data_IF_638175627954
#
_entry.id   IF_638175627954
#
_cell.length_a   1.000
_cell.length_b   1.000
_cell.length_c   1.000
_cell.angle_alpha   90.00
_cell.angle_beta   90.00
_cell.angle_gamma   90.00
#
_symmetry.space_group_name_H-M   'P 1'
#
loop_
_entity.id
_entity.type
_entity.pdbx_description
1 polymer ?
#
# COMPACT_ATOMS: atom_id res chain seq x y z
N UNK A 1 17.36 -23.69 -11.92
CA UNK A 1 16.27 -23.52 -11.78
C UNK A 1 15.56 -23.44 -10.33
N UNK A 2 15.65 -22.52 -9.47
CA UNK A 2 15.43 -22.93 -7.52
C UNK A 2 14.34 -23.98 -7.58
N UNK A 3 14.41 -24.33 -6.53
CA UNK A 3 13.82 -25.46 -5.73
C UNK A 3 11.84 -24.10 -6.02
N UNK A 4 12.14 -23.04 -5.44
CA UNK A 4 11.25 -21.91 -5.38
C UNK A 4 10.28 -22.23 -7.11
N UNK A 5 11.41 -22.18 -8.11
CA UNK A 5 10.59 -21.95 -9.67
C UNK A 5 9.76 -22.83 -10.10
N UNK A 6 10.63 -24.86 -9.87
CA UNK A 6 9.65 -25.40 -10.66
C UNK A 6 8.62 -25.80 -9.42
N UNK A 7 8.53 -25.76 -8.11
CA UNK A 7 7.12 -25.42 -7.31
C UNK A 7 5.99 -24.98 -7.93
N UNK A 8 6.94 -23.56 -8.29
CA UNK A 8 5.72 -22.40 -8.83
C UNK A 8 5.70 -22.79 -10.02
N UNK A 9 5.86 -23.28 -11.13
CA UNK A 9 5.77 -23.91 -12.47
C UNK A 9 4.67 -24.47 -12.66
N UNK A 10 5.03 -25.88 -11.51
CA UNK A 10 3.95 -27.04 -11.54
C UNK A 10 2.57 -26.13 -10.77
N UNK A 11 2.83 -25.25 -10.38
CA UNK A 11 1.36 -24.87 -9.30
C UNK A 11 0.83 -23.62 -9.66
N UNK A 12 1.23 -23.10 -11.39
CA UNK A 12 1.10 -21.97 -11.58
C UNK A 12 -0.41 -21.37 -11.69
N UNK A 13 -1.27 -22.16 -12.45
CA UNK A 13 -2.52 -21.84 -12.25
C UNK A 13 -3.01 -21.59 -10.45
N UNK A 14 -2.76 -22.53 -10.04
CA UNK A 14 -3.47 -22.09 -8.95
C UNK A 14 -2.80 -21.30 -7.65
N UNK A 15 -1.75 -20.98 -7.80
CA UNK A 15 -0.87 -19.73 -7.20
C UNK A 15 -2.01 -18.32 -7.81
N UNK A 16 -1.55 -18.26 -9.44
CA UNK A 16 -2.16 -17.36 -10.12
C UNK A 16 -3.76 -16.86 -9.79
N UNK A 17 -4.25 -18.07 -9.60
CA UNK A 17 -5.51 -17.86 -9.10
C UNK A 17 -5.61 -17.09 -7.65
N UNK A 18 -4.93 -17.40 -6.53
CA UNK A 18 -5.30 -17.43 -5.10
C UNK A 18 -4.50 -15.72 -5.07
N UNK A 19 -3.50 -15.48 -6.14
CA UNK A 19 -2.74 -14.21 -6.13
C UNK A 19 -3.86 -13.25 -6.31
N UNK A 20 -4.21 -13.44 -7.63
CA UNK A 20 -5.15 -12.64 -8.59
C UNK A 20 -6.58 -12.63 -7.46
N UNK A 21 -7.05 -13.47 -7.06
CA UNK A 21 -8.66 -13.12 -6.68
C UNK A 21 -8.36 -12.16 -5.22
N UNK A 22 -6.66 -12.49 -4.21
CA UNK A 22 -7.28 -11.63 -3.59
C UNK A 22 -6.60 -10.02 -3.72
N UNK A 23 -5.48 -9.76 -4.86
CA UNK A 23 -5.71 -8.78 -5.72
C UNK A 23 -7.22 -7.77 -6.05
N UNK A 24 -7.54 -8.44 -6.91
CA UNK A 24 -8.74 -7.81 -7.34
C UNK A 24 -9.68 -7.80 -6.47
N UNK A 25 -10.06 -8.49 -5.66
CA UNK A 25 -11.01 -8.35 -4.01
C UNK A 25 -10.46 -6.85 -3.41
N UNK A 26 -8.99 -6.85 -3.38
CA UNK A 26 -8.74 -5.80 -2.04
C UNK A 26 -8.70 -4.57 -3.16
N UNK A 27 -8.43 -4.27 -4.30
CA UNK A 27 -8.77 -3.18 -5.16
C UNK A 27 -10.59 -2.70 -5.16
N UNK A 28 -11.04 -3.80 -4.96
CA UNK A 28 -12.49 -3.74 -5.26
C UNK A 28 -13.04 -2.76 -3.70
N UNK A 29 -12.32 -3.93 -2.48
CA UNK A 29 -12.66 -2.80 -1.30
C UNK A 29 -12.19 -1.50 -1.49
N UNK A 30 -11.09 -1.06 -1.68
CA UNK A 30 -10.49 -0.21 -1.80
C UNK A 30 -11.57 1.12 -2.23
N UNK A 31 -12.08 0.72 -3.29
CA UNK A 31 -12.88 1.35 -4.32
C UNK A 31 -14.11 1.75 -3.23
N UNK A 32 -14.64 0.41 -2.84
CA UNK A 32 -16.33 0.94 -2.00
C UNK A 32 -16.10 1.12 -0.60
N UNK A 33 -14.90 0.34 0.03
CA UNK A 33 -14.80 1.37 1.78
C UNK A 33 -14.14 2.00 2.23
N UNK A 34 -13.72 2.67 0.86
CA UNK A 34 -12.50 3.96 1.31
C UNK A 34 -13.45 4.98 0.54
N UNK A 35 -14.26 4.43 -0.29
CA UNK A 35 -15.27 5.80 -1.38
C UNK A 35 -14.08 6.38 -1.74
N UNK A 36 -12.93 5.85 -2.56
CA UNK A 36 -11.97 6.55 -3.32
C UNK A 36 -11.49 5.72 -4.39
N UNK A 37 -11.51 6.23 -5.97
CA UNK A 37 -11.02 5.69 -6.99
C UNK A 37 -9.67 5.41 -6.61
N UNK A 38 -9.31 3.90 -7.68
CA UNK A 38 -7.76 3.78 -7.59
C UNK A 38 -6.94 4.83 -7.27
N UNK A 39 -6.71 5.49 -8.09
CA UNK A 39 -5.70 6.62 -8.69
C UNK A 39 -5.63 7.79 -7.37
N UNK A 40 -6.70 8.01 -6.75
CA UNK A 40 -6.51 8.77 -5.24
C UNK A 40 -6.32 8.00 -4.02
N UNK A 41 -6.74 6.74 -4.20
CA UNK A 41 -6.10 5.65 -3.31
C UNK A 41 -4.57 5.40 -3.37
N UNK A 42 -4.09 5.31 -4.48
CA UNK A 42 -2.31 4.86 -4.93
C UNK A 42 -1.69 6.51 -4.66
N UNK A 43 -2.34 7.57 -5.12
CA UNK A 43 -1.59 8.73 -4.49
C UNK A 43 -1.54 9.07 -2.85
N UNK A 44 -2.52 8.90 -2.63
CA UNK A 44 -2.64 8.93 -0.84
C UNK A 44 -1.32 8.25 0.03
N UNK A 45 -1.44 6.87 -0.38
CA UNK A 45 -0.63 5.89 -0.23
C UNK A 45 0.51 6.47 -0.51
N UNK A 46 0.82 6.79 -2.05
CA UNK A 46 2.06 7.39 -1.91
C UNK A 46 2.90 8.32 -1.64
N UNK A 47 1.61 9.47 -0.88
CA UNK A 47 2.19 10.29 -0.77
C UNK A 47 2.60 10.07 0.65
N UNK A 48 1.71 9.12 1.87
CA UNK A 48 2.12 8.96 3.00
C UNK A 48 3.71 8.53 2.84
N UNK A 49 3.83 7.24 1.79
CA UNK A 49 5.35 6.76 1.87
C UNK A 49 5.90 7.89 1.84
N UNK A 50 6.22 8.62 0.75
CA UNK A 50 7.01 9.77 0.69
C UNK A 50 7.16 10.21 2.06
N UNK A 51 6.38 11.07 2.57
CA UNK A 51 6.10 11.97 3.66
C UNK A 51 7.28 11.23 4.80
N UNK A 52 7.49 10.21 4.81
CA UNK A 52 8.05 9.42 5.97
C UNK A 52 9.21 8.12 5.14
N UNK A 53 9.32 8.31 4.40
CA UNK A 53 10.75 7.20 3.63
C UNK A 53 11.88 7.68 4.43
N UNK A 54 11.99 9.02 4.75
CA UNK A 54 13.70 9.03 5.37
C UNK A 54 13.37 8.98 6.98
N UNK A 55 12.49 8.78 7.63
CA UNK A 55 12.23 8.01 9.27
C UNK A 55 12.12 6.46 8.96
N UNK A 56 12.43 6.03 8.08
CA UNK A 56 12.38 4.56 7.73
C UNK A 56 13.82 4.45 7.50
N UNK A 57 14.88 3.85 8.32
CA UNK A 57 16.08 3.58 8.31
C UNK A 57 16.33 1.70 8.49
N UNK A 58 16.69 1.54 6.87
CA UNK A 58 17.50 0.12 7.08
C UNK A 58 18.08 -0.43 7.97
N UNK A 59 16.88 -2.11 8.61
CA UNK A 59 17.83 -2.63 9.82
C UNK A 59 17.21 -2.27 10.81
N UNK A 60 16.37 -1.21 11.05
CA UNK A 60 15.78 -0.72 12.05
C UNK A 60 14.76 -1.46 12.88
N UNK A 61 14.64 -1.89 14.31
CA UNK A 61 13.10 -2.47 13.93
C UNK A 61 12.26 -1.60 14.38
N UNK A 62 10.43 -2.15 14.40
CA UNK A 62 9.63 -1.53 14.35
C UNK A 62 9.67 -0.10 15.61
N UNK A 63 9.54 -0.95 16.91
CA UNK A 63 9.67 -0.58 17.83
C UNK A 63 10.71 0.94 18.14
N UNK A 64 11.68 0.95 17.16
CA UNK A 64 12.35 1.91 17.23
C UNK A 64 11.95 3.17 16.45
N UNK A 65 10.88 2.85 15.64
CA UNK A 65 10.21 3.79 14.51
C UNK A 65 8.74 4.45 15.18
N UNK A 66 8.80 3.65 15.83
CA UNK A 66 6.93 3.93 16.23
C UNK A 66 6.98 4.77 17.60
N UNK A 67 5.84 5.68 17.96
CA UNK A 67 5.47 5.96 18.97
C UNK A 67 4.42 4.87 19.96
N UNK A 68 4.08 5.20 20.83
CA UNK A 68 3.21 4.15 21.66
C UNK A 68 1.56 4.23 20.99
N UNK A 69 1.38 5.21 20.14
CA UNK A 69 0.13 4.89 19.54
C UNK A 69 0.20 4.19 18.25
N UNK A 70 1.02 3.76 17.81
CA UNK A 70 1.45 2.93 17.04
C UNK A 70 1.63 3.64 15.06
N UNK A 71 1.83 5.15 15.58
CA UNK A 71 2.37 5.77 14.00
C UNK A 71 3.63 5.64 14.06
N UNK A 72 4.90 6.61 13.45
CA UNK A 72 5.82 6.68 12.85
C UNK A 72 6.63 7.72 13.34
N UNK A 73 7.31 7.91 14.90
CA UNK A 73 8.59 8.47 15.28
C UNK A 73 9.07 9.38 14.49
N UNK A 74 9.10 10.61 14.05
CA UNK A 74 10.32 11.60 13.20
C UNK A 74 9.45 12.77 12.91
N UNK A 75 9.62 13.78 12.17
CA UNK A 75 8.80 14.82 11.57
C UNK A 75 8.25 14.28 10.08
N UNK A 76 7.42 14.46 9.80
CA UNK A 76 7.12 14.33 7.95
C UNK A 76 7.47 15.12 7.59
N UNK A 77 7.80 14.57 6.11
CA UNK A 77 8.71 15.69 5.04
C UNK A 77 7.38 15.91 3.73
N UNK A 78 6.81 17.24 4.12
CA UNK A 78 5.98 17.71 3.13
C UNK A 78 6.54 17.54 1.25
N UNK A 79 5.88 16.61 0.20
CA UNK A 79 6.45 16.69 -1.04
C UNK A 79 6.20 17.81 -2.17
N UNK A 80 6.96 17.42 -2.63
CA UNK A 80 6.57 18.71 -3.82
C UNK A 80 5.84 17.70 -5.00
N UNK A 81 4.57 18.56 -5.92
CA UNK A 81 4.06 17.90 -6.93
C UNK A 81 4.70 17.49 -7.36
N UNK A 82 5.59 18.16 -8.10
CA UNK A 82 6.46 17.61 -9.31
C UNK A 82 6.82 15.94 -9.16
N UNK A 83 7.67 15.85 -7.79
CA UNK A 83 7.94 14.69 -7.42
C UNK A 83 7.33 13.48 -6.99
N UNK A 84 5.87 13.94 -6.79
CA UNK A 84 4.53 13.28 -7.21
C UNK A 84 4.46 12.51 -8.18
N UNK A 85 4.33 13.78 -9.50
CA UNK A 85 3.93 13.35 -10.92
C UNK A 85 5.04 12.52 -11.33
N UNK A 86 6.19 12.65 -10.50
CA UNK A 86 7.33 11.42 -11.28
C UNK A 86 7.27 10.18 -11.10
N UNK A 87 6.91 9.70 -9.51
CA UNK A 87 7.06 8.59 -8.65
C UNK A 87 5.51 8.20 -9.46
N UNK A 88 4.51 8.84 -9.67
CA UNK A 88 3.16 8.11 -9.77
C UNK A 88 3.18 7.83 -11.38
N UNK A 89 3.93 8.67 -12.08
CA UNK A 89 3.88 9.05 -13.82
C UNK A 89 2.45 9.19 -14.27
N UNK A 90 1.51 9.35 -13.05
CA UNK A 90 0.45 10.29 -13.75
C UNK A 90 0.43 11.84 -14.25
N UNK A 91 -0.13 12.21 -15.26
CA UNK A 91 -0.15 13.83 -15.77
C UNK A 91 -0.87 14.69 -14.35
N UNK A 92 0.65 15.48 -14.25
CA UNK A 92 0.26 16.78 -13.49
C UNK A 92 -0.55 17.14 -13.60
N UNK A 93 -2.00 17.62 -14.14
CA UNK A 93 -3.55 17.63 -13.88
C UNK A 93 -4.26 16.90 -13.01
N UNK A 94 -3.98 15.41 -13.70
CA UNK A 94 -4.42 14.22 -12.62
C UNK A 94 -4.16 14.65 -11.22
N UNK A 95 -2.81 14.40 -10.99
CA UNK A 95 -2.29 14.34 -9.57
C UNK A 95 -2.74 15.84 -9.03
N UNK A 96 -2.80 17.08 -9.46
CA UNK A 96 -3.37 18.17 -9.09
C UNK A 96 -4.94 17.85 -8.47
N UNK A 97 -5.68 17.58 -9.31
CA UNK A 97 -7.05 17.63 -9.56
C UNK A 97 -7.15 16.15 -8.26
N UNK A 98 -6.77 15.03 -7.87
CA UNK A 98 -6.76 14.39 -7.09
C UNK A 98 -6.31 14.49 -5.79
N UNK A 99 -5.19 15.22 -5.50
CA UNK A 99 -4.81 15.70 -4.53
C UNK A 99 -5.51 16.74 -3.39
N UNK A 100 -6.53 17.87 -4.79
CA UNK A 100 -7.37 18.37 -4.57
C UNK A 100 -8.70 18.37 -3.88
N UNK A 101 -9.32 17.14 -4.70
CA UNK A 101 -10.19 15.69 -3.51
C UNK A 101 -9.97 15.37 -2.62
N UNK A 102 -8.47 14.84 -2.34
CA UNK A 102 -8.04 14.20 -1.21
C UNK A 102 -8.39 15.30 -0.33
N UNK A 103 -7.90 16.24 -0.15
CA UNK A 103 -7.62 17.67 0.62
C UNK A 103 -9.01 17.96 1.01
N UNK A 104 -10.05 18.01 0.21
CA UNK A 104 -11.84 18.51 0.59
C UNK A 104 -12.37 17.29 1.49
N UNK A 105 -11.82 16.06 1.15
CA UNK A 105 -11.84 14.73 2.06
C UNK A 105 -11.16 14.63 3.55
N UNK A 106 -10.30 15.90 3.49
CA UNK A 106 -9.47 15.87 5.03
C UNK A 106 -8.23 14.58 5.11
N UNK A 107 -7.82 14.12 4.12
CA UNK A 107 -7.39 13.46 3.87
C UNK A 107 -5.55 13.66 3.59
N UNK A 108 -4.82 14.33 3.30
CA UNK A 108 -4.10 15.40 2.73
C UNK A 108 -4.00 17.16 3.31
N UNK A 109 -2.97 17.22 3.41
CA UNK A 109 -3.22 19.31 3.40
C UNK A 109 -2.05 19.71 2.31
N UNK A 110 -1.96 20.71 1.45
CA UNK A 110 -1.18 21.87 1.30
C UNK A 110 -0.39 22.79 2.13
N UNK A 111 0.59 22.82 2.15
CA UNK A 111 1.58 23.65 2.92
C UNK A 111 1.72 24.88 2.32
N UNK A 112 1.84 25.85 3.22
CA UNK A 112 1.97 27.42 2.58
C UNK A 112 3.37 27.50 1.47
N UNK A 113 4.07 26.40 1.90
CA UNK A 113 5.38 26.28 0.63
C UNK A 113 4.84 25.91 -0.36
N UNK A 114 3.53 25.27 -0.54
CA UNK A 114 2.86 24.87 -1.57
C UNK A 114 2.86 23.15 -1.74
N UNK A 115 3.57 22.17 -0.87
CA UNK A 115 3.71 21.20 -0.61
C UNK A 115 2.82 20.44 0.10
N UNK A 116 2.91 19.08 -0.46
CA UNK A 116 1.98 18.32 0.16
C UNK A 116 2.07 16.85 1.60
N UNK A 117 0.73 17.12 1.93
CA UNK A 117 1.41 16.16 3.50
C UNK A 117 0.13 15.41 3.48
N UNK A 118 0.48 14.44 3.98
CA UNK A 118 -1.05 12.75 4.56
C UNK A 118 -0.96 13.78 6.24
N UNK A 119 -2.44 14.11 6.21
CA UNK A 119 -2.83 14.19 7.80
C UNK A 119 -3.14 12.64 8.36
N UNK A 120 -2.37 12.79 9.59
CA UNK A 120 -2.37 12.07 10.59
C UNK A 120 -3.96 11.58 11.13
N UNK A 121 -5.00 12.67 10.97
CA UNK A 121 -6.19 12.17 11.33
C UNK A 121 -6.88 12.09 9.74
N UNK A 122 -6.41 12.18 8.88
CA UNK A 122 -7.03 11.38 7.48
C UNK A 122 -6.86 9.83 7.90
N UNK A 123 -6.14 9.36 8.68
CA UNK A 123 -6.57 7.95 8.79
C UNK A 123 -7.67 7.94 9.44
N UNK A 124 -9.07 7.91 9.64
CA UNK A 124 -9.60 7.90 10.34
C UNK A 124 -10.33 6.41 10.69
N UNK A 125 -11.29 5.94 11.34
CA UNK A 125 -11.91 4.47 11.80
C UNK A 125 -11.78 3.30 11.00
N UNK A 126 -12.49 4.39 9.86
CA UNK A 126 -12.65 3.30 8.68
C UNK A 126 -11.78 3.03 7.69
N UNK A 127 -10.66 4.21 7.29
CA UNK A 127 -9.30 3.21 6.81
C UNK A 127 -8.73 2.73 7.78
N UNK A 128 -8.56 2.93 8.81
CA UNK A 128 -7.79 1.79 9.86
C UNK A 128 -8.33 0.71 10.04
N UNK A 129 -9.79 0.24 10.26
CA UNK A 129 -10.78 -1.27 9.55
C UNK A 129 -10.35 -1.50 8.82
N UNK A 130 -10.37 -0.95 7.26
CA UNK A 130 -9.74 -1.39 6.46
C UNK A 130 -8.25 -2.04 5.79
N UNK A 131 -7.58 -1.18 6.17
CA UNK A 131 -6.35 -1.68 6.51
C UNK A 131 -6.20 -2.99 8.07
N UNK A 132 -6.67 -3.22 8.61
CA UNK A 132 -6.23 -4.22 9.90
C UNK A 132 -7.07 -5.08 8.93
N UNK A 133 -8.19 -5.43 8.44
CA UNK A 133 -9.19 -6.24 7.56
C UNK A 133 -7.92 -6.48 6.06
N UNK A 134 -7.16 -5.71 5.94
CA UNK A 134 -6.50 -5.98 4.22
C UNK A 134 -5.01 -7.04 4.86
N UNK A 135 -4.58 -6.14 6.27
CA UNK A 135 -3.77 -7.58 6.77
C UNK A 135 -3.73 -8.73 6.92
N UNK A 136 -5.26 -8.73 7.24
CA UNK A 136 -5.33 -10.13 7.92
C UNK A 136 -5.89 -10.98 6.59
N UNK A 137 -6.04 -10.18 5.90
CA UNK A 137 -6.56 -11.20 4.26
C UNK A 137 -5.10 -11.42 3.56
N UNK A 138 -4.49 -11.19 3.45
CA UNK A 138 -2.99 -10.73 3.04
C UNK A 138 -2.52 -12.02 3.70
N UNK A 139 -1.78 -11.91 4.89
CA UNK A 139 -1.85 -12.76 5.29
C UNK A 139 -2.36 -14.35 5.29
N UNK A 140 -3.93 -14.42 5.37
CA UNK A 140 -4.42 -15.77 4.76
C UNK A 140 -3.88 -15.93 3.82
N UNK A 141 -4.19 -15.54 2.55
CA UNK A 141 -3.57 -15.88 1.39
C UNK A 141 -2.28 -16.19 1.24
N UNK A 142 -1.28 -15.60 1.88
CA UNK A 142 -0.19 -16.28 2.00
C UNK A 142 0.27 -17.41 2.25
N UNK A 143 -0.64 -17.64 3.23
CA UNK A 143 0.00 -19.09 3.79
C UNK A 143 -1.09 -20.10 3.27
N UNK A 144 -2.39 -19.44 2.20
CA UNK A 144 -2.92 -20.74 1.11
C UNK A 144 -1.73 -20.47 -0.09
N UNK A 145 -0.97 -19.75 -0.47
CA UNK A 145 -0.05 -19.61 -1.24
C UNK A 145 0.87 -20.57 -1.43
N UNK A 146 1.81 -20.55 0.33
CA UNK A 146 2.66 -21.48 0.72
C UNK A 146 2.10 -22.66 0.65
N UNK A 147 0.83 -22.74 1.29
CA UNK A 147 0.36 -24.58 1.08
C UNK A 147 0.42 -25.29 -0.22
N UNK A 148 -0.28 -24.42 -1.03
CA UNK A 148 0.12 -24.81 -2.36
C UNK A 148 1.20 -24.88 -3.25
N UNK A 149 2.13 -24.52 -3.10
CA UNK A 149 3.48 -24.61 -3.29
C UNK A 149 4.53 -25.75 -2.35
N UNK A 150 3.74 -25.75 -1.28
CA UNK A 150 4.21 -26.91 -0.63
C UNK A 150 4.08 -28.21 -0.84
N UNK A 151 2.80 -28.39 -1.57
CA UNK A 151 2.30 -29.60 -1.82
C UNK A 151 2.56 -29.96 -3.81
N UNK A 152 2.85 -29.15 -4.28
CA UNK A 152 3.48 -29.14 -5.85
C UNK A 152 4.91 -29.98 -5.62
N UNK A 153 4.45 -30.63 -5.30
CA UNK A 153 6.65 -31.66 -5.21
C UNK A 153 6.84 -31.80 -7.01
N UNK A 154 8.01 -31.18 -6.88
CA UNK A 154 8.70 -31.91 -8.60
C UNK A 154 8.22 -33.36 -8.67
N UNK A 155 8.09 -33.90 -9.75
CA UNK A 155 8.06 -34.69 -10.30
C UNK A 155 9.49 -35.38 -10.03
N UNK A 156 9.40 -36.42 -9.48
CA UNK A 156 11.46 -37.12 -9.22
C UNK A 156 11.29 -37.67 -11.02
N UNK A 157 12.59 -37.18 -11.20
CA UNK A 157 13.30 -37.53 -12.94
C UNK A 157 13.25 -39.11 -12.57
#
# INVERSE_FOLDING_TARGET
>A
MDDFDQRFDKAFAMVAFAANRHLVDHMRRMIQELELDLESAMLWGMLAHLNVAHAIRPGAAPSELLSSDGFLLGEHHPVRLTDLVQVSGLPKETVRRKLDKLRQLGKVRRTDNGRWDVLRDGVDDQAYAFTRESVRRLLQTARVIEGILQHARPDQA
#
